data_IF_045269129948
#
_entry.id   IF_045269129948
#
_cell.length_a   1.000
_cell.length_b   1.000
_cell.length_c   1.000
_cell.angle_alpha   90.00
_cell.angle_beta   90.00
_cell.angle_gamma   90.00
#
_symmetry.space_group_name_H-M   'P 1'
#
loop_
_entity.id
_entity.type
_entity.pdbx_description
1 polymer ?
#
# COMPACT_ATOMS: atom_id res chain seq x y z
N UNK A 1 2.84 -18.14 7.69
CA UNK A 1 2.27 -16.95 8.84
C UNK A 1 1.79 -15.83 7.83
N UNK A 2 3.02 -15.08 6.94
CA UNK A 2 2.30 -14.52 5.85
C UNK A 2 1.47 -14.48 4.88
N UNK A 3 1.61 -15.98 4.14
CA UNK A 3 0.56 -16.60 3.16
C UNK A 3 -0.77 -16.56 3.60
N UNK A 4 -1.27 -16.30 4.97
CA UNK A 4 -2.80 -15.78 4.99
C UNK A 4 -2.88 -14.85 5.25
N UNK A 5 -1.80 -13.94 5.33
CA UNK A 5 -2.08 -12.35 5.08
C UNK A 5 -2.42 -11.76 3.63
N UNK A 6 -1.15 -12.43 2.62
CA UNK A 6 -1.42 -12.29 1.01
C UNK A 6 -2.83 -12.71 1.05
N UNK A 7 -3.28 -14.30 1.60
CA UNK A 7 -4.58 -14.59 0.74
C UNK A 7 -5.62 -13.62 1.26
N UNK A 8 -5.70 -12.59 2.35
CA UNK A 8 -6.47 -12.08 2.79
C UNK A 8 -6.64 -10.38 2.42
N UNK A 9 -5.47 -10.42 1.59
CA UNK A 9 -5.01 -8.39 1.14
C UNK A 9 -6.31 -8.05 0.36
N UNK A 10 -6.50 -8.58 -0.88
CA UNK A 10 -7.37 -8.58 -1.60
C UNK A 10 -8.87 -8.51 -1.22
N UNK A 11 -9.00 -9.50 -0.41
CA UNK A 11 -10.70 -9.26 0.90
C UNK A 11 -10.61 -7.78 1.40
N UNK A 12 -9.58 -7.61 1.82
CA UNK A 12 -9.68 -6.43 2.70
C UNK A 12 -9.49 -5.09 1.71
N UNK A 13 -8.59 -4.87 0.75
CA UNK A 13 -8.90 -3.68 -0.20
C UNK A 13 -10.54 -3.54 -0.36
N UNK A 14 -11.20 -4.67 -0.94
CA UNK A 14 -12.50 -4.69 -1.32
C UNK A 14 -13.62 -4.49 -0.06
N UNK A 15 -13.27 -4.84 0.70
CA UNK A 15 -14.00 -4.13 1.79
C UNK A 15 -14.31 -2.86 1.91
N UNK A 16 -13.05 -2.45 2.53
CA UNK A 16 -12.61 -1.30 2.69
C UNK A 16 -12.00 -0.06 1.87
N UNK A 17 -12.36 0.05 0.43
CA UNK A 17 -12.22 0.34 -0.90
C UNK A 17 -11.06 1.40 -0.51
N UNK A 18 -9.68 1.51 0.08
CA UNK A 18 -8.85 2.57 0.29
C UNK A 18 -8.05 3.15 -0.74
N UNK A 19 -8.18 4.57 -1.49
CA UNK A 19 -7.29 5.07 -2.47
C UNK A 19 -5.86 4.95 -2.01
N UNK A 20 -5.64 4.68 -0.95
CA UNK A 20 -3.90 4.98 -0.60
C UNK A 20 -3.43 3.95 0.69
N UNK A 21 -3.30 3.56 0.90
CA UNK A 21 -2.23 2.18 1.81
C UNK A 21 -0.94 2.17 1.68
N UNK A 22 -0.74 2.67 3.48
CA UNK A 22 1.31 2.86 3.61
C UNK A 22 1.27 1.61 4.54
N UNK A 23 2.34 0.35 3.85
CA UNK A 23 2.55 -0.81 4.51
C UNK A 23 3.70 -0.67 5.40
N UNK A 24 3.42 -0.72 6.59
CA UNK A 24 4.88 -1.08 7.71
C UNK A 24 5.52 -2.40 7.71
N UNK A 25 6.77 -2.44 7.00
CA UNK A 25 7.41 -2.99 6.61
C UNK A 25 7.93 -4.33 5.41
N UNK A 26 8.99 -3.99 4.64
CA UNK A 26 9.30 -4.41 3.62
C UNK A 26 9.38 -6.14 3.26
N UNK A 27 9.77 -6.69 4.39
CA UNK A 27 9.73 -8.00 3.76
C UNK A 27 8.36 -8.59 3.95
N UNK A 28 7.46 -8.37 4.67
CA UNK A 28 6.03 -8.53 4.67
C UNK A 28 5.54 -7.94 3.08
N UNK A 29 5.48 -6.87 2.51
CA UNK A 29 5.55 -6.51 1.38
C UNK A 29 5.86 -6.93 0.45
N UNK A 30 7.06 -7.84 0.44
CA UNK A 30 7.57 -8.41 -0.76
C UNK A 30 6.84 -10.04 -0.56
N UNK A 31 6.29 -10.29 0.17
CA UNK A 31 5.26 -11.33 -0.02
C UNK A 31 3.67 -11.39 -0.29
N UNK A 32 3.38 -9.72 -0.78
CA UNK A 32 2.11 -10.08 -1.07
C UNK A 32 1.83 -10.31 -2.31
N UNK A 33 0.19 -10.41 -2.95
CA UNK A 33 -0.06 -10.94 -4.34
C UNK A 33 0.60 -9.94 -5.11
N UNK A 34 0.89 -10.88 -6.40
CA UNK A 34 0.94 -10.10 -7.85
C UNK A 34 -0.22 -8.77 -7.84
N UNK A 35 0.60 -7.45 -8.23
CA UNK A 35 -0.13 -6.19 -8.37
C UNK A 35 -0.81 -6.02 -9.31
N UNK A 36 -1.61 -5.20 -9.65
CA UNK A 36 -2.22 -4.95 -10.94
C UNK A 36 -1.35 -3.81 -11.33
N UNK A 37 -0.96 -3.14 -10.71
CA UNK A 37 -0.01 -1.91 -11.06
C UNK A 37 1.03 -2.24 -10.58
N UNK A 38 2.66 -1.78 -11.17
CA UNK A 38 3.83 -1.86 -10.65
C UNK A 38 4.68 -0.83 -10.99
N UNK A 39 4.63 -0.16 -9.92
CA UNK A 39 5.64 1.51 -9.96
C UNK A 39 7.14 0.94 -9.61
N UNK A 40 7.40 -0.01 -8.49
CA UNK A 40 8.10 -0.14 -8.13
C UNK A 40 8.20 -1.38 -7.02
N UNK A 41 9.10 -1.66 -6.50
CA UNK A 41 9.00 -2.60 -5.49
C UNK A 41 8.68 -2.20 -4.05
N UNK A 42 9.08 -0.99 -3.81
CA UNK A 42 7.81 -0.55 -3.14
C UNK A 42 6.55 0.33 -3.24
N UNK A 43 6.01 0.87 -4.27
CA UNK A 43 5.33 1.21 -4.41
C UNK A 43 4.34 0.38 -5.93
N UNK A 44 3.01 -0.03 -5.21
CA UNK A 44 2.30 -1.29 -6.03
C UNK A 44 0.91 -0.65 -5.79
N UNK A 45 0.07 -0.78 -7.41
CA UNK A 45 -1.75 -1.22 -6.72
C UNK A 45 -2.21 -1.84 -7.58
N UNK A 46 -3.16 -2.39 -6.46
CA UNK A 46 -4.28 -3.28 -6.60
C UNK A 46 -5.64 -2.93 -6.81
N UNK A 47 -6.59 -2.69 -7.97
CA UNK A 47 -7.46 -2.94 -8.49
C UNK A 47 -8.81 -3.49 -7.08
N UNK A 48 -9.93 -2.72 -7.00
CA UNK A 48 -10.79 -3.12 -6.09
C UNK A 48 -12.01 -3.86 -6.56
N UNK A 49 -12.66 -4.64 -6.26
CA UNK A 49 -13.66 -5.11 -6.60
C UNK A 49 -15.18 -3.69 -7.15
N UNK A 50 -15.16 -3.10 -6.90
CA UNK A 50 -15.64 -1.17 -7.13
C UNK A 50 -15.21 -0.53 -8.75
N UNK A 51 -14.18 -1.47 -9.22
CA UNK A 51 -13.11 -0.68 -10.44
C UNK A 51 -12.50 0.42 -9.32
N UNK A 52 -12.01 0.47 -8.25
CA UNK A 52 -11.46 1.31 -7.41
C UNK A 52 -9.61 1.17 -7.78
N UNK A 53 -9.26 1.97 -7.22
CA UNK A 53 -7.46 1.47 -7.12
C UNK A 53 -7.04 1.87 -6.18
N UNK A 54 -6.34 0.87 -5.23
CA UNK A 54 -5.92 1.08 -4.00
C UNK A 54 -3.94 1.17 -4.15
N UNK A 55 -3.43 2.53 -3.69
CA UNK A 55 -1.89 2.55 -4.45
C UNK A 55 -1.34 2.16 -2.81
N UNK A 56 -0.40 1.34 -2.58
CA UNK A 56 0.47 0.39 -1.77
C UNK A 56 1.76 0.80 -1.31
N UNK A 57 2.20 1.99 -0.39
CA UNK A 57 3.74 2.12 -0.49
C UNK A 57 4.34 1.63 1.02
N UNK A 58 5.05 0.67 0.59
CA UNK A 58 5.85 0.28 1.60
C UNK A 58 7.13 0.78 1.86
N UNK A 59 7.45 0.73 3.09
CA UNK A 59 8.35 1.63 3.99
C UNK A 59 8.86 0.55 5.14
N UNK A 60 9.88 1.25 5.99
CA UNK A 60 10.29 0.36 6.63
C UNK A 60 9.78 0.12 8.21
N UNK A 61 9.70 -0.96 8.79
CA UNK A 61 9.15 -1.16 9.86
C UNK A 61 9.56 -0.19 11.12
N UNK A 62 8.38 0.34 11.98
CA UNK A 62 9.30 0.89 13.05
C UNK A 62 10.67 0.30 14.03
N UNK A 63 10.05 -0.98 13.93
CA UNK A 63 10.93 -1.66 14.92
C UNK A 63 12.29 -1.78 13.73
N UNK A 64 12.20 -1.35 13.01
CA UNK A 64 13.98 -1.25 11.59
C UNK A 64 14.25 0.16 11.68
N UNK A 65 13.96 1.04 12.40
CA UNK A 65 14.25 2.08 12.52
C UNK A 65 13.57 3.93 11.92
N UNK A 66 11.94 2.82 11.05
CA UNK A 66 11.38 4.08 10.89
C UNK A 66 10.89 5.26 11.98
N UNK A 67 11.40 6.13 12.08
CA UNK A 67 11.14 7.37 12.97
C UNK A 67 9.69 8.20 12.46
N UNK A 68 9.04 8.20 13.54
CA UNK A 68 7.81 9.21 13.56
C UNK A 68 7.45 10.06 12.55
N UNK A 69 8.67 11.13 12.62
CA UNK A 69 8.95 12.32 12.03
C UNK A 69 8.57 11.94 10.57
N UNK A 70 9.49 11.12 9.98
CA UNK A 70 9.41 10.24 8.53
C UNK A 70 7.72 9.49 8.33
N UNK A 71 7.59 8.94 8.76
CA UNK A 71 6.37 8.34 8.59
C UNK A 71 4.92 9.46 8.47
N UNK A 72 5.28 10.53 9.44
CA UNK A 72 4.13 12.00 9.25
C UNK A 72 4.98 12.30 7.97
N UNK A 73 5.54 12.63 7.23
CA UNK A 73 5.66 13.10 5.94
C UNK A 73 5.50 11.76 5.03
N UNK A 74 5.40 11.16 5.42
CA UNK A 74 4.99 9.90 4.37
C UNK A 74 3.43 10.15 4.65
N UNK A 75 2.75 9.95 5.50
CA UNK A 75 0.94 10.42 5.59
C UNK A 75 0.78 11.61 5.08
N UNK A 76 1.58 12.72 5.38
CA UNK A 76 0.99 14.02 4.50
C UNK A 76 1.65 13.86 2.95
N UNK A 77 2.08 13.00 2.57
CA UNK A 77 2.39 12.85 1.17
C UNK A 77 1.12 12.31 0.82
N UNK A 78 0.79 11.16 0.91
CA UNK A 78 -0.07 10.25 1.00
C UNK A 78 -1.32 11.06 0.92
N UNK A 79 -1.85 11.48 1.57
CA UNK A 79 -3.07 12.83 1.71
C UNK A 79 -2.90 13.49 0.96
N UNK A 80 -1.98 14.41 0.81
CA UNK A 80 -2.26 15.35 -0.63
C UNK A 80 -1.88 15.08 -1.88
N UNK A 81 -2.03 13.81 -2.29
CA UNK A 81 -1.92 13.90 -3.79
C UNK A 81 -3.24 13.50 -4.24
N UNK A 82 -3.86 14.33 -4.93
CA UNK A 82 -4.26 14.96 -6.13
C UNK A 82 -4.48 13.58 -6.95
N UNK A 83 -5.10 12.87 -6.75
CA UNK A 83 -4.99 11.66 -8.38
C UNK A 83 -5.45 12.61 -9.36
N UNK A 84 -4.63 13.10 -10.16
CA UNK A 84 -4.80 13.62 -11.69
C UNK A 84 -5.26 12.22 -12.63
N UNK A 85 -6.46 12.12 -12.91
CA UNK A 85 -6.75 11.39 -13.97
C UNK A 85 -6.35 12.49 -15.12
N UNK A 86 -5.70 11.28 -16.32
CA UNK A 86 -5.09 11.71 -17.41
C UNK A 86 -6.52 11.47 -18.14
N UNK A 87 -6.74 12.26 -19.06
CA UNK A 87 -7.51 12.52 -20.02
C UNK A 87 -6.82 11.79 -21.42
#
# INVERSE_FOLDING_TARGET
>A
MWERAGKGFQGLLDDLKPNTIIVLGKTMWSLMPDADIYLTKDVQGYKTDGGGMAMCWAVEHPSAGLSWRRLAQLIAFATNREIVELD
#
